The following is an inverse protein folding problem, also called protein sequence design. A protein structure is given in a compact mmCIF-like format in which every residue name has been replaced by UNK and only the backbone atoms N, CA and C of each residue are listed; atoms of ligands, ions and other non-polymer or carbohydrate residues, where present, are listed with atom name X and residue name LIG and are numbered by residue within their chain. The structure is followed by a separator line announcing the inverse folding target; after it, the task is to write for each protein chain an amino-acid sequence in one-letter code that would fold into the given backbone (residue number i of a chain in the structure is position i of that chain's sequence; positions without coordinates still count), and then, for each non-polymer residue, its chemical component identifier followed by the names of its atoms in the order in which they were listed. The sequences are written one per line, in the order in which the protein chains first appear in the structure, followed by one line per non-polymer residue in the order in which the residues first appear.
data_IF_028731456429
#
_entry.id   IF_028731456429
#
_cell.length_a   1.000
_cell.length_b   1.000
_cell.length_c   1.000
_cell.angle_alpha   90.00
_cell.angle_beta   90.00
_cell.angle_gamma   90.00
#
_symmetry.space_group_name_H-M   'P 1'
#
loop_
_entity.id
_entity.type
_entity.pdbx_description
1 polymer ?
#
# COMPACT_ATOMS: atom_id res chain seq x y z
N UNK A 1 -77.82 -20.19 -79.07
CA UNK A 1 -76.65 -20.20 -78.86
C UNK A 1 -75.42 -19.10 -79.10
N UNK A 2 -75.69 -18.33 -79.43
CA UNK A 2 -74.80 -16.75 -79.21
C UNK A 2 -74.78 -16.58 -77.64
N UNK A 3 -75.87 -15.70 -76.60
CA UNK A 3 -76.21 -15.14 -75.70
C UNK A 3 -75.34 -15.94 -74.95
N UNK A 4 -75.07 -17.64 -74.87
CA UNK A 4 -74.74 -18.19 -74.01
C UNK A 4 -72.92 -18.14 -74.10
N UNK A 5 -72.57 -17.79 -75.31
CA UNK A 5 -70.96 -17.56 -75.54
C UNK A 5 -70.85 -16.13 -74.83
N UNK A 6 -71.83 -15.30 -75.06
CA UNK A 6 -71.29 -14.09 -74.65
C UNK A 6 -71.46 -14.08 -72.78
N UNK A 7 -72.26 -14.72 -72.48
CA UNK A 7 -71.96 -15.04 -70.86
C UNK A 7 -71.07 -15.83 -70.57
N UNK A 8 -70.37 -16.87 -71.36
CA UNK A 8 -69.01 -17.66 -70.97
C UNK A 8 -67.90 -16.38 -71.09
N UNK A 9 -68.24 -16.21 -72.28
CA UNK A 9 -66.84 -14.83 -72.16
C UNK A 9 -66.63 -14.06 -71.30
N UNK A 10 -67.91 -13.23 -70.19
CA UNK A 10 -68.22 -12.57 -69.61
C UNK A 10 -67.66 -12.94 -67.85
N UNK A 11 -68.18 -14.02 -67.72
CA UNK A 11 -67.76 -15.07 -66.60
C UNK A 11 -66.13 -15.19 -66.65
N UNK A 12 -65.41 -15.86 -67.89
CA UNK A 12 -63.60 -15.54 -68.16
C UNK A 12 -63.65 -14.61 -68.20
N UNK A 13 -63.66 -13.26 -68.34
CA UNK A 13 -63.09 -11.96 -67.99
C UNK A 13 -63.40 -11.67 -66.66
N UNK A 14 -64.34 -12.15 -65.49
CA UNK A 14 -64.45 -11.67 -64.28
C UNK A 14 -63.35 -12.72 -63.48
N UNK A 15 -63.26 -14.46 -64.06
CA UNK A 15 -62.21 -14.79 -63.49
C UNK A 15 -61.09 -14.40 -63.92
N UNK A 16 -60.64 -13.72 -65.14
CA UNK A 16 -59.59 -13.42 -65.30
C UNK A 16 -58.95 -12.29 -64.21
N UNK A 17 -60.15 -11.23 -63.68
CA UNK A 17 -59.78 -9.94 -63.31
C UNK A 17 -59.64 -10.47 -61.91
N UNK A 18 -60.58 -11.15 -61.53
CA UNK A 18 -60.24 -12.20 -59.80
C UNK A 18 -59.00 -12.78 -59.50
N UNK A 19 -58.64 -13.57 -60.51
CA UNK A 19 -57.15 -13.89 -60.80
C UNK A 19 -55.98 -13.33 -60.62
N UNK A 20 -56.30 -12.01 -61.50
CA UNK A 20 -55.11 -11.27 -61.40
C UNK A 20 -54.85 -10.29 -59.83
N UNK A 21 -56.31 -9.96 -59.42
CA UNK A 21 -56.17 -9.12 -58.15
C UNK A 21 -55.46 -10.32 -56.87
N UNK A 22 -56.36 -11.24 -57.13
CA UNK A 22 -55.62 -12.44 -56.05
C UNK A 22 -53.88 -12.37 -55.93
N UNK A 23 -53.79 -12.93 -57.24
CA UNK A 23 -52.07 -12.97 -57.69
C UNK A 23 -51.02 -11.31 -57.46
N UNK A 24 -51.99 -10.80 -57.26
CA UNK A 24 -51.30 -9.02 -56.77
C UNK A 24 -51.47 -8.87 -55.19
N UNK A 25 -52.21 -9.03 -54.80
CA UNK A 25 -52.68 -9.38 -53.31
C UNK A 25 -51.33 -10.68 -52.71
N UNK A 26 -51.40 -11.58 -53.63
CA UNK A 26 -50.23 -12.47 -52.71
C UNK A 26 -49.01 -12.33 -53.20
N UNK A 27 -48.35 -11.61 -54.23
CA UNK A 27 -47.12 -11.05 -54.70
C UNK A 27 -46.83 -9.54 -53.56
N UNK A 28 -48.19 -8.97 -53.18
CA UNK A 28 -47.66 -7.67 -51.81
C UNK A 28 -47.38 -8.68 -50.46
N UNK A 29 -48.65 -9.55 -50.21
CA UNK A 29 -48.21 -10.24 -49.41
C UNK A 29 -46.82 -11.06 -49.44
N UNK A 30 -46.52 -11.79 -50.03
CA UNK A 30 -44.70 -12.24 -50.20
C UNK A 30 -43.95 -11.25 -49.69
N UNK A 31 -44.19 -9.87 -50.60
CA UNK A 31 -43.00 -8.45 -50.31
C UNK A 31 -43.27 -7.99 -48.90
N UNK A 32 -44.58 -8.38 -48.33
CA UNK A 32 -44.30 -7.95 -46.93
C UNK A 32 -43.93 -9.02 -46.27
N UNK A 33 -44.24 -9.96 -46.34
CA UNK A 33 -42.79 -11.45 -45.56
C UNK A 33 -41.66 -11.09 -46.17
N UNK A 34 -41.06 -11.22 -46.82
CA UNK A 34 -39.76 -10.98 -47.24
C UNK A 34 -39.26 -9.45 -46.64
N UNK A 35 -39.66 -8.74 -46.63
CA UNK A 35 -39.26 -7.36 -46.06
C UNK A 35 -39.50 -7.83 -44.30
N UNK A 36 -40.58 -8.40 -43.65
CA UNK A 36 -40.38 -8.75 -42.02
C UNK A 36 -39.02 -9.77 -41.96
N UNK A 37 -38.68 -10.41 -42.90
CA UNK A 37 -38.16 -11.83 -42.51
C UNK A 37 -36.44 -10.75 -42.53
N UNK A 38 -36.39 -9.96 -43.73
CA UNK A 38 -34.99 -9.36 -43.85
C UNK A 38 -34.88 -8.00 -42.31
N UNK A 39 -35.86 -7.59 -42.06
CA UNK A 39 -36.11 -6.74 -40.83
C UNK A 39 -35.75 -7.70 -39.68
N UNK A 40 -36.41 -8.62 -39.49
CA UNK A 40 -36.00 -9.76 -38.36
C UNK A 40 -34.43 -10.06 -38.16
N UNK A 41 -34.13 -10.13 -39.71
CA UNK A 41 -32.31 -11.05 -39.34
C UNK A 41 -31.75 -9.69 -39.06
N UNK A 42 -31.97 -8.54 -39.97
CA UNK A 42 -31.11 -7.01 -39.29
C UNK A 42 -31.15 -6.94 -37.67
N UNK A 43 -32.28 -6.95 -37.05
CA UNK A 43 -32.56 -6.77 -35.93
C UNK A 43 -32.24 -7.61 -34.90
N UNK A 44 -31.91 -8.94 -35.54
CA UNK A 44 -31.79 -10.03 -34.96
C UNK A 44 -30.54 -10.35 -33.47
N UNK A 45 -30.46 -11.04 -32.90
CA UNK A 45 -29.17 -11.07 -32.04
C UNK A 45 -28.20 -11.76 -32.33
N UNK A 46 -28.04 -12.67 -33.78
CA UNK A 46 -26.55 -12.89 -34.85
C UNK A 46 -26.28 -11.96 -34.94
N UNK A 47 -27.21 -10.74 -35.73
CA UNK A 47 -25.88 -9.92 -36.39
C UNK A 47 -26.10 -8.45 -35.69
N UNK A 48 -26.53 -8.44 -34.97
CA UNK A 48 -26.70 -6.81 -33.54
C UNK A 48 -25.31 -6.98 -33.00
N UNK A 49 -24.98 -8.52 -32.75
CA UNK A 49 -24.14 -9.21 -31.82
C UNK A 49 -24.03 -8.39 -30.15
N UNK A 50 -25.31 -8.87 -30.21
CA UNK A 50 -25.51 -7.95 -28.48
C UNK A 50 -25.21 -8.78 -27.33
N UNK A 51 -24.32 -8.18 -26.78
CA UNK A 51 -23.60 -8.81 -25.56
C UNK A 51 -24.30 -9.63 -24.40
N UNK A 52 -25.96 -8.78 -24.34
CA UNK A 52 -26.89 -9.34 -23.57
C UNK A 52 -27.71 -10.79 -23.85
N UNK A 53 -27.43 -10.75 -24.76
CA UNK A 53 -27.33 -12.60 -25.59
C UNK A 53 -27.02 -13.35 -24.27
N UNK A 54 -25.64 -13.40 -23.72
CA UNK A 54 -25.30 -13.90 -22.62
C UNK A 54 -25.82 -14.14 -21.61
N UNK A 55 -26.60 -13.68 -21.34
CA UNK A 55 -27.30 -13.65 -19.77
C UNK A 55 -28.18 -14.73 -19.57
N UNK A 56 -27.57 -15.50 -18.52
CA UNK A 56 -28.27 -17.15 -18.11
C UNK A 56 -29.62 -16.34 -17.64
N UNK A 57 -31.01 -17.56 -17.89
CA UNK A 57 -31.75 -17.50 -17.71
C UNK A 57 -31.93 -18.28 -16.02
N UNK A 58 -31.27 -18.71 -15.69
CA UNK A 58 -30.56 -19.60 -15.14
C UNK A 58 -30.23 -18.58 -13.51
N UNK A 59 -30.25 -17.07 -13.81
CA UNK A 59 -29.65 -15.78 -12.61
C UNK A 59 -28.84 -15.38 -13.15
N UNK A 60 -28.51 -14.12 -12.59
CA UNK A 60 -27.57 -13.03 -13.28
C UNK A 60 -26.02 -13.23 -13.00
N UNK A 61 -25.62 -14.35 -11.93
CA UNK A 61 -24.38 -14.96 -11.41
C UNK A 61 -23.71 -15.75 -12.48
N UNK A 62 -24.52 -16.58 -13.25
CA UNK A 62 -24.44 -17.17 -15.04
C UNK A 62 -24.55 -16.41 -15.83
N UNK A 63 -23.63 -16.75 -17.06
CA UNK A 63 -23.56 -16.69 -18.20
C UNK A 63 -23.75 -18.28 -19.00
N UNK A 64 -24.24 -17.71 -20.30
CA UNK A 64 -24.25 -18.75 -21.23
C UNK A 64 -22.56 -18.77 -22.22
N UNK A 65 -21.62 -19.85 -21.74
CA UNK A 65 -20.04 -19.55 -22.15
C UNK A 65 -20.83 -19.41 -23.68
N UNK A 66 -21.33 -20.23 -24.55
CA UNK A 66 -20.82 -20.37 -25.75
C UNK A 66 -21.61 -19.07 -26.69
N UNK A 67 -22.27 -17.94 -25.35
CA UNK A 67 -22.76 -16.82 -26.34
C UNK A 67 -21.55 -15.49 -25.84
N UNK A 68 -21.04 -15.59 -25.03
CA UNK A 68 -20.12 -14.97 -23.97
C UNK A 68 -19.53 -14.19 -25.42
N UNK A 69 -19.52 -12.86 -24.84
CA UNK A 69 -18.70 -11.71 -26.03
C UNK A 69 -17.79 -10.71 -25.30
N UNK A 70 -17.70 -11.00 -24.22
CA UNK A 70 -17.15 -10.07 -23.33
C UNK A 70 -17.91 -9.21 -22.28
N UNK A 71 -17.66 -8.51 -21.38
CA UNK A 71 -18.17 -7.59 -20.22
C UNK A 71 -19.12 -6.50 -20.71
N UNK A 72 -20.33 -6.15 -20.10
CA UNK A 72 -21.06 -5.63 -20.59
C UNK A 72 -20.73 -4.37 -20.88
N UNK A 73 -21.00 -3.25 -21.63
CA UNK A 73 -20.76 -1.84 -21.32
C UNK A 73 -20.66 -1.19 -20.25
N UNK A 74 -21.87 -1.40 -19.41
CA UNK A 74 -22.12 -1.31 -17.63
C UNK A 74 -21.06 -1.23 -16.93
N UNK A 75 -20.54 -2.89 -17.05
CA UNK A 75 -19.63 -3.65 -16.22
C UNK A 75 -18.03 -3.16 -16.44
N UNK A 76 -18.14 -2.54 -17.71
CA UNK A 76 -16.58 -2.16 -17.79
C UNK A 76 -16.88 -0.36 -17.28
N UNK A 77 -17.75 0.42 -17.37
CA UNK A 77 -17.79 1.90 -17.10
C UNK A 77 -17.60 1.40 -15.10
N UNK A 78 -18.63 0.40 -14.85
CA UNK A 78 -17.76 0.19 -13.14
C UNK A 78 -16.55 0.13 -12.70
N UNK A 79 -15.72 -1.39 -13.46
CA UNK A 79 -14.53 -1.42 -13.39
C UNK A 79 -13.52 0.11 -13.68
N UNK A 80 -14.18 0.39 -14.94
CA UNK A 80 -12.86 1.86 -15.17
C UNK A 80 -13.39 2.92 -13.81
N UNK A 81 -14.59 3.09 -13.09
CA UNK A 81 -14.71 3.96 -11.93
C UNK A 81 -14.00 3.66 -10.50
N UNK A 82 -13.94 2.09 -10.00
CA UNK A 82 -13.00 1.44 -9.21
C UNK A 82 -12.00 1.64 -9.53
N UNK A 83 -11.34 1.28 -10.88
CA UNK A 83 -9.83 1.79 -10.78
C UNK A 83 -9.14 3.55 -10.76
N UNK A 84 -10.02 4.20 -11.41
CA UNK A 84 -10.30 5.64 -10.58
C UNK A 84 -10.24 5.82 -9.25
N UNK A 85 -10.97 4.98 -8.76
CA UNK A 85 -11.17 5.19 -7.26
C UNK A 85 -9.35 4.47 -6.43
N UNK A 86 -9.39 3.71 -7.10
CA UNK A 86 -8.00 2.61 -6.25
C UNK A 86 -6.77 3.92 -6.21
N UNK A 87 -6.94 4.11 -7.48
CA UNK A 87 -5.93 5.44 -7.98
C UNK A 87 -5.65 6.57 -6.96
N UNK A 88 -6.99 6.98 -6.96
CA UNK A 88 -6.62 8.11 -6.20
C UNK A 88 -6.64 7.19 -4.31
N UNK A 89 -7.00 6.75 -4.09
CA UNK A 89 -7.11 5.72 -2.50
C UNK A 89 -5.14 5.91 -2.58
N UNK A 90 -4.62 5.54 -3.61
CA UNK A 90 -3.47 5.08 -3.83
C UNK A 90 -2.43 6.34 -3.64
N UNK A 91 -2.72 7.49 -4.41
CA UNK A 91 -2.21 8.71 -4.36
C UNK A 91 -2.30 9.04 -2.69
N UNK A 92 -3.22 9.35 -1.62
CA UNK A 92 -3.81 9.35 -0.79
C UNK A 92 -2.72 8.61 0.47
N UNK A 93 -2.85 7.13 0.61
CA UNK A 93 -1.95 6.47 0.47
C UNK A 93 -0.42 6.93 0.53
N UNK A 94 0.07 7.20 -0.45
CA UNK A 94 1.63 7.83 -0.65
C UNK A 94 1.84 9.49 -0.11
N UNK A 95 0.80 9.81 0.37
CA UNK A 95 0.58 11.36 0.49
C UNK A 95 1.01 11.09 2.32
N UNK A 96 0.07 10.44 2.58
CA UNK A 96 0.34 9.58 4.24
C UNK A 96 1.66 9.30 4.48
N UNK A 97 1.99 8.50 3.63
CA UNK A 97 2.98 7.63 3.83
C UNK A 97 4.73 8.73 3.60
N UNK A 98 4.18 9.58 3.02
CA UNK A 98 5.50 10.65 3.10
C UNK A 98 5.55 11.63 3.98
N UNK A 99 4.29 12.22 4.69
CA UNK A 99 4.05 13.12 5.82
C UNK A 99 4.17 11.60 7.33
N UNK A 100 4.27 11.16 7.23
CA UNK A 100 5.04 10.02 8.43
C UNK A 100 6.02 9.98 7.89
N UNK A 101 6.67 9.81 7.01
CA UNK A 101 8.02 9.40 7.12
C UNK A 101 8.86 11.12 7.18
N UNK A 102 8.46 12.32 7.27
CA UNK A 102 9.03 13.38 7.12
C UNK A 102 8.98 13.84 8.82
N UNK A 103 7.74 13.38 9.46
CA UNK A 103 7.84 13.55 10.47
C UNK A 103 8.84 12.35 11.50
N UNK A 104 8.54 11.34 10.96
CA UNK A 104 10.09 10.41 11.51
C UNK A 104 11.00 11.28 11.26
N UNK A 105 11.85 11.59 10.12
CA UNK A 105 12.71 12.67 10.00
C UNK A 105 13.02 13.21 11.42
N UNK A 106 11.93 14.35 11.33
CA UNK A 106 11.34 15.36 12.02
C UNK A 106 12.14 15.07 13.58
N UNK A 107 11.42 14.03 14.29
CA UNK A 107 11.61 13.30 14.96
C UNK A 107 12.99 12.65 15.26
N UNK A 108 13.53 12.19 14.33
CA UNK A 108 15.09 11.47 14.70
C UNK A 108 16.05 12.40 14.73
N UNK A 109 15.91 13.64 13.97
CA UNK A 109 17.10 14.69 13.89
C UNK A 109 16.83 15.21 15.55
N UNK A 110 15.61 15.36 15.66
CA UNK A 110 15.05 16.51 17.10
C UNK A 110 15.97 15.48 18.46
N UNK A 111 16.03 14.23 18.33
CA UNK A 111 16.41 12.84 19.53
C UNK A 111 17.94 13.08 19.15
N UNK A 112 18.53 12.99 17.78
CA UNK A 112 20.09 13.13 17.65
C UNK A 112 20.60 14.67 18.41
N UNK A 113 19.91 15.62 18.24
CA UNK A 113 20.58 16.90 18.44
C UNK A 113 20.31 17.01 20.09
N UNK A 114 18.91 16.39 20.76
CA UNK A 114 19.13 16.10 22.37
C UNK A 114 20.05 15.07 22.95
N UNK A 115 20.69 14.01 21.86
CA UNK A 115 21.73 13.31 22.09
C UNK A 115 22.70 13.76 22.30
N UNK A 116 23.20 14.69 21.65
CA UNK A 116 24.81 15.27 21.72
C UNK A 116 24.58 16.41 22.26
N UNK A 117 23.76 16.99 22.97
CA UNK A 117 23.76 17.77 24.33
C UNK A 117 24.16 17.22 25.73
N UNK A 118 23.24 15.99 24.99
CA UNK A 118 23.27 15.18 26.51
C UNK A 118 24.70 14.59 26.69
N UNK A 119 25.54 14.47 25.61
CA UNK A 119 26.82 13.67 25.80
C UNK A 119 27.70 15.28 26.06
N UNK A 120 27.70 16.27 25.73
CA UNK A 120 28.61 17.34 26.22
C UNK A 120 28.20 17.86 27.83
N UNK A 121 26.68 17.41 27.89
CA UNK A 121 26.61 17.62 29.74
C UNK A 121 26.95 16.97 30.38
N UNK A 122 27.29 15.75 29.90
CA UNK A 122 28.14 14.58 30.65
C UNK A 122 29.45 14.73 30.42
N UNK A 123 30.07 15.08 29.39
CA UNK A 123 31.43 15.13 29.32
C UNK A 123 31.79 16.33 30.11
N UNK A 124 30.95 16.98 30.65
CA UNK A 124 31.70 18.10 31.42
C UNK A 124 31.12 17.80 33.00
N UNK A 125 30.43 17.27 33.40
CA UNK A 125 30.16 16.51 34.53
C UNK A 125 31.08 15.41 34.68
N UNK A 126 32.02 14.66 33.87
CA UNK A 126 32.93 13.95 34.04
C UNK A 126 34.23 14.64 34.34
N UNK A 127 34.57 15.75 33.65
CA UNK A 127 35.55 16.56 33.50
C UNK A 127 35.76 17.10 34.83
N UNK A 128 34.34 17.89 35.44
CA UNK A 128 34.57 18.14 36.70
C UNK A 128 34.77 17.32 37.92
N UNK A 129 34.34 15.98 37.53
CA UNK A 129 34.57 15.52 39.06
C UNK A 129 36.12 14.71 38.26
N UNK A 130 36.47 14.32 37.30
CA UNK A 130 37.91 14.19 37.37
C UNK A 130 38.91 15.40 37.94
N UNK A 131 38.46 16.48 37.73
CA UNK A 131 39.00 17.49 38.14
C UNK A 131 39.40 17.72 39.92
N UNK A 132 38.16 17.24 40.23
CA UNK A 132 38.25 16.50 41.74
C UNK A 132 39.20 15.68 42.35
N UNK A 133 38.31 14.40 41.99
CA UNK A 133 39.26 13.41 42.28
C UNK A 133 41.05 13.66 41.63
N UNK A 134 41.38 14.30 41.27
CA UNK A 134 42.54 14.46 40.99
C UNK A 134 43.33 15.33 41.42
N UNK A 135 42.30 16.56 42.32
CA UNK A 135 42.89 17.40 43.68
C UNK A 135 43.08 16.52 44.99
N UNK A 136 41.97 15.77 45.11
CA UNK A 136 41.99 14.68 46.27
C UNK A 136 42.86 13.80 46.12
N UNK A 137 43.42 13.36 45.12
CA UNK A 137 44.32 12.20 44.89
C UNK A 137 45.86 12.99 45.05
N UNK A 138 45.90 14.18 45.00
CA UNK A 138 46.87 15.42 45.31
C UNK A 138 47.33 15.78 47.01
N UNK A 139 46.25 16.04 47.24
CA UNK A 139 46.03 16.16 48.78
C UNK A 139 46.39 14.64 49.40
N UNK A 140 45.92 13.65 49.41
CA UNK A 140 45.92 12.28 49.83
C UNK A 140 47.48 11.81 49.63
N UNK A 141 48.75 12.24 48.10
CA UNK A 141 49.59 11.74 48.23
C UNK A 141 50.85 12.73 48.98
N UNK A 142 50.22 13.94 49.21
CA UNK A 142 51.17 14.96 49.84
C UNK A 142 51.07 14.33 51.43
N UNK A 143 49.56 14.04 52.19
CA UNK A 143 49.37 13.62 53.58
C UNK A 143 50.42 12.23 53.81
N UNK A 144 50.84 11.71 52.43
CA UNK A 144 51.02 10.01 52.71
C UNK A 144 52.22 10.23 52.73
N UNK A 145 53.23 11.11 52.32
CA UNK A 145 54.47 11.73 51.68
C UNK A 145 54.74 12.34 53.12
N UNK A 146 54.11 13.63 54.28
CA UNK A 146 54.66 13.80 55.10
C UNK A 146 54.88 12.56 56.41
N UNK A 147 53.55 11.99 56.07
CA UNK A 147 53.49 10.11 56.89
C UNK A 147 54.83 9.77 57.20
N UNK A 148 55.27 9.42 56.04
CA UNK A 148 56.44 8.83 55.53
C UNK A 148 57.59 9.39 56.05
N UNK A 149 57.41 10.78 55.55
CA UNK A 149 58.80 11.54 56.60
C UNK A 149 59.04 11.16 58.00
N UNK A 150 57.77 11.68 58.30
CA UNK A 150 57.68 11.78 60.22
C UNK A 150 58.07 10.32 60.59
N UNK A 151 57.59 8.99 59.85
CA UNK A 151 58.05 7.62 60.25
C UNK A 151 59.56 7.46 60.39
N UNK A 152 59.87 8.05 59.02
CA UNK A 152 61.46 7.63 58.69
C UNK A 152 62.07 8.23 59.93
N UNK A 153 61.91 9.64 60.01
CA UNK A 153 62.61 10.68 61.15
C UNK A 153 62.01 10.10 62.37
N UNK A 154 61.40 9.71 63.08
CA UNK A 154 60.71 9.63 64.66
C UNK A 154 60.48 8.35 65.07
N UNK A 155 60.10 7.32 64.31
CA UNK A 155 59.68 5.85 64.37
C UNK A 155 60.90 5.07 64.05
N UNK A 156 61.60 5.28 62.69
CA UNK A 156 62.68 4.14 62.21
C UNK A 156 63.87 4.59 62.33
N UNK A 157 64.28 5.58 62.92
CA UNK A 157 65.86 6.07 63.58
C UNK A 157 65.96 5.38 64.97
N UNK A 158 67.07 4.39 65.05
CA UNK A 158 66.65 3.56 66.57
C UNK A 158 68.12 4.25 66.88
N UNK A 159 67.48 5.02 68.01
CA UNK A 159 68.40 5.89 68.39
C UNK A 159 69.18 4.94 70.43
N UNK A 160 69.92 4.60 70.46
CA UNK A 160 70.36 3.44 71.78
C UNK A 160 69.70 4.25 72.83
N UNK A 161 69.25 3.71 74.14
CA UNK A 161 69.00 4.37 75.17
C UNK A 161 70.43 4.86 75.98
N UNK A 162 70.13 5.56 76.90
CA UNK A 162 71.29 5.74 77.76
C UNK A 162 71.72 4.37 78.44
N UNK A 163 70.54 3.89 78.98
CA UNK A 163 70.80 2.34 79.71
C UNK A 163 71.46 1.49 78.56
N UNK A 164 71.74 1.84 77.35
CA UNK A 164 72.53 0.74 76.32
C UNK A 164 73.56 1.05 76.42
N UNK A 165 74.24 2.19 76.60
CA UNK A 165 75.81 2.90 76.83
C UNK A 165 76.23 2.32 78.57
N UNK A 166 74.98 2.39 79.24
CA UNK A 166 75.38 1.89 80.29
C UNK A 166 75.84 0.27 80.71
N UNK A 167 75.54 -0.34 80.03
CA UNK A 167 75.93 -1.68 80.00
C UNK A 167 77.34 -2.11 79.80
N UNK A 168 77.86 -1.27 79.21
CA UNK A 168 79.28 -1.67 78.52
C UNK A 168 80.73 -1.01 79.96
N UNK A 169 81.62 -1.50 80.14
CA UNK A 169 82.69 -1.51 81.07
C UNK A 169 82.40 -1.70 82.49
N UNK A 170 81.23 -1.90 83.14
CA UNK A 170 80.73 -2.79 84.20
C UNK A 170 81.03 -3.56 84.78
N UNK A 171 81.93 -4.44 83.90
CA UNK A 171 82.62 -5.65 84.94
C UNK A 171 84.52 -5.64 84.22
N UNK A 172 85.32 -5.44 85.12
CA UNK A 172 86.97 -5.35 84.90
C UNK A 172 87.69 -6.84 84.41
N UNK A 173 87.06 -7.10 83.97
CA UNK A 173 87.91 -8.66 83.54
C UNK A 173 88.82 -8.58 82.40
#
# INVERSE_FOLDING_TARGET
MAHLRQANSEINQALAVERRQTEEAQRQHELEDNRAEVRNALYGDFLTETPYAAISSMGSRRVQVDRYKGLLPEERARLKHEQLQQLEEDRRRQQLQRQEHERWEQKTLAQARLGVLKDRQQGRTERQLREQLAQENQRLAMEQQKKREMFDKHVYTNVPSEAFFSQFNTSTR
#
